data_IF_258346034088
#
_entry.id   IF_258346034088
#
_cell.length_a   1.000
_cell.length_b   1.000
_cell.length_c   1.000
_cell.angle_alpha   90.00
_cell.angle_beta   90.00
_cell.angle_gamma   90.00
#
_symmetry.space_group_name_H-M   'P 1'
#
loop_
_entity.id
_entity.type
_entity.pdbx_description
1 polymer ?
#
# COMPACT_ATOMS: atom_id res chain seq x y z
N UNK A 1 -2.57 14.13 -7.95
CA UNK A 1 -2.06 15.61 -7.91
C UNK A 1 -1.76 15.54 -6.32
N UNK A 2 -0.20 16.14 -6.43
CA UNK A 2 0.27 16.36 -5.18
C UNK A 2 -0.48 17.73 -4.79
N UNK A 3 -0.54 17.90 -3.20
CA UNK A 3 -1.57 18.84 -2.96
C UNK A 3 -0.13 20.10 -2.96
N UNK A 4 -0.28 20.86 -4.00
CA UNK A 4 0.23 21.83 -4.17
C UNK A 4 -0.48 22.89 -4.16
N UNK A 5 0.07 24.28 -2.68
CA UNK A 5 -1.11 25.23 -2.91
C UNK A 5 -0.46 26.40 -3.54
N UNK A 6 1.16 26.64 -3.93
CA UNK A 6 1.33 27.32 -4.52
C UNK A 6 3.07 27.44 -4.86
N UNK A 7 3.47 27.97 -6.24
CA UNK A 7 4.84 27.90 -6.31
C UNK A 7 5.65 29.31 -6.15
N UNK A 8 6.56 29.32 -5.91
CA UNK A 8 7.54 30.90 -5.76
C UNK A 8 9.11 30.25 -6.58
N UNK A 9 9.50 31.30 -7.72
CA UNK A 9 10.78 30.88 -8.08
C UNK A 9 11.47 31.78 -7.58
N UNK A 10 12.95 31.41 -7.21
CA UNK A 10 13.75 32.09 -6.65
C UNK A 10 14.78 32.43 -7.46
N UNK A 11 15.54 33.49 -7.07
CA UNK A 11 16.42 34.69 -7.68
C UNK A 11 17.79 33.01 -8.05
N UNK A 12 18.07 32.02 -7.56
CA UNK A 12 18.49 30.62 -7.82
C UNK A 12 18.60 29.88 -9.01
N UNK A 13 16.89 30.51 -9.90
CA UNK A 13 16.38 29.39 -10.52
C UNK A 13 15.70 28.02 -10.27
N UNK A 14 15.99 27.99 -8.56
CA UNK A 14 15.10 26.97 -7.89
C UNK A 14 13.67 27.49 -7.94
N UNK A 15 12.77 26.41 -7.77
CA UNK A 15 11.13 26.11 -7.49
C UNK A 15 10.84 26.21 -5.76
N UNK A 16 10.46 26.65 -4.83
CA UNK A 16 9.71 27.04 -4.00
C UNK A 16 8.35 26.39 -4.02
N UNK A 17 8.14 24.92 -3.33
CA UNK A 17 6.77 24.64 -3.75
C UNK A 17 6.35 24.65 -2.53
N UNK A 18 4.97 24.94 -1.97
CA UNK A 18 4.30 25.01 -1.25
C UNK A 18 3.35 23.96 -1.08
N UNK A 19 3.14 22.91 0.09
CA UNK A 19 2.54 21.75 0.24
C UNK A 19 1.69 21.65 1.33
N UNK A 20 0.39 21.56 1.77
CA UNK A 20 0.09 20.79 3.01
C UNK A 20 1.13 20.22 4.21
N UNK A 21 2.30 19.28 3.99
CA UNK A 21 3.10 18.82 4.66
C UNK A 21 4.30 19.81 4.32
N UNK A 22 4.45 20.96 4.14
CA UNK A 22 5.77 21.54 4.18
C UNK A 22 6.54 22.64 2.96
N UNK A 23 7.37 22.41 2.60
CA UNK A 23 8.48 23.49 1.37
C UNK A 23 9.11 22.50 0.85
N UNK A 24 8.72 21.82 -0.56
CA UNK A 24 10.01 21.35 -0.97
C UNK A 24 10.59 22.12 -2.01
N UNK A 25 12.03 22.78 -1.90
CA UNK A 25 12.64 23.10 -2.87
C UNK A 25 12.71 22.18 -4.43
N UNK A 26 12.75 22.59 -5.10
CA UNK A 26 13.12 21.70 -6.63
C UNK A 26 13.57 22.49 -7.70
N UNK A 27 14.18 21.82 -8.61
CA UNK A 27 15.30 22.66 -9.87
C UNK A 27 16.11 22.48 -9.93
N UNK A 28 16.85 22.86 -11.41
CA UNK A 28 17.92 22.42 -11.87
C UNK A 28 19.01 23.54 -11.16
N UNK A 29 20.04 22.37 -10.38
CA UNK A 29 21.41 23.35 -9.37
C UNK A 29 22.44 23.12 -10.21
N UNK A 30 23.07 24.22 -10.93
CA UNK A 30 24.75 24.44 -11.90
C UNK A 30 25.41 24.25 -10.56
N UNK A 31 26.38 22.82 -10.81
CA UNK A 31 27.20 22.15 -9.79
C UNK A 31 28.65 23.40 -10.57
N UNK A 32 28.71 24.29 -9.67
CA UNK A 32 29.62 25.30 -9.86
C UNK A 32 30.84 24.61 -9.94
N UNK A 33 31.83 24.85 -11.04
CA UNK A 33 32.84 23.50 -11.15
C UNK A 33 34.00 23.25 -10.37
N UNK A 34 34.25 22.06 -9.54
CA UNK A 34 35.61 21.64 -8.95
C UNK A 34 35.45 19.99 -8.94
N UNK A 35 34.56 19.46 -10.10
CA UNK A 35 34.58 17.71 -9.99
C UNK A 35 35.31 17.41 -11.42
N UNK A 36 35.71 17.32 -11.46
CA UNK A 36 36.78 16.56 -13.33
C UNK A 36 36.32 15.22 -13.24
N UNK A 37 34.91 14.69 -13.26
CA UNK A 37 34.24 13.48 -13.50
C UNK A 37 32.81 14.05 -13.32
N UNK A 38 31.82 13.33 -14.96
CA UNK A 38 30.83 13.29 -15.10
C UNK A 38 29.74 13.11 -14.27
N UNK A 39 29.59 13.74 -12.89
CA UNK A 39 28.82 13.59 -11.63
C UNK A 39 27.52 14.03 -12.09
N UNK A 40 26.88 13.38 -13.17
CA UNK A 40 25.30 13.39 -13.07
C UNK A 40 24.46 13.20 -11.86
N UNK A 41 25.23 13.89 -10.39
CA UNK A 41 24.40 13.91 -9.36
C UNK A 41 23.09 14.42 -9.03
N UNK A 42 22.02 13.37 -9.14
CA UNK A 42 20.49 13.96 -8.86
C UNK A 42 20.54 13.60 -7.42
N UNK A 43 21.38 15.01 -6.74
CA UNK A 43 20.77 15.06 -5.10
C UNK A 43 19.32 15.63 -5.18
N UNK A 44 18.92 14.56 -4.73
CA UNK A 44 17.59 14.89 -4.00
C UNK A 44 17.96 15.10 -2.36
N UNK A 45 18.11 16.25 -2.16
CA UNK A 45 17.92 16.46 -0.32
C UNK A 45 16.19 16.83 0.12
N UNK A 46 15.77 15.95 1.00
CA UNK A 46 14.40 15.83 1.24
C UNK A 46 14.85 16.71 2.89
N UNK A 47 15.06 17.79 3.58
CA UNK A 47 14.59 18.47 4.42
C UNK A 47 12.85 18.58 4.72
N UNK A 48 13.11 17.56 6.36
CA UNK A 48 11.85 17.03 6.79
C UNK A 48 12.01 18.09 7.77
N UNK A 49 11.00 19.17 8.03
CA UNK A 49 10.64 20.15 9.35
C UNK A 49 9.63 19.13 10.19
N UNK A 50 10.40 17.95 10.97
CA UNK A 50 9.76 17.29 11.96
C UNK A 50 8.83 18.23 13.06
N UNK A 51 7.80 18.99 12.66
CA UNK A 51 6.73 19.12 13.76
C UNK A 51 6.20 17.98 14.52
N UNK A 52 6.44 18.26 15.96
CA UNK A 52 6.20 16.98 16.98
C UNK A 52 4.52 17.23 16.91
N UNK A 53 3.98 16.05 15.91
CA UNK A 53 2.25 16.52 15.93
C UNK A 53 1.72 15.18 16.93
N UNK A 54 0.86 15.59 17.62
CA UNK A 54 0.73 13.85 18.74
C UNK A 54 -0.01 13.23 17.92
N UNK A 55 -0.29 11.90 18.25
CA UNK A 55 -0.54 10.70 17.83
C UNK A 55 -1.68 10.88 17.20
N UNK A 56 -2.29 11.88 17.47
CA UNK A 56 -3.73 11.52 17.03
C UNK A 56 -4.33 12.93 16.09
N UNK A 57 -2.93 13.76 15.91
CA UNK A 57 -3.20 15.09 14.95
C UNK A 57 -2.42 13.78 13.45
N UNK A 58 -1.32 12.42 13.73
CA UNK A 58 -1.05 12.14 12.42
C UNK A 58 -2.25 10.95 12.09
N UNK A 59 -3.07 10.10 12.97
CA UNK A 59 -4.00 9.66 12.93
C UNK A 59 -5.18 10.65 11.65
N UNK A 60 -5.21 11.97 12.71
CA UNK A 60 -6.21 12.49 11.43
C UNK A 60 -5.84 12.65 9.94
N UNK A 61 -4.50 12.10 9.95
CA UNK A 61 -3.62 12.71 8.39
C UNK A 61 -4.07 11.05 7.68
N UNK A 62 -4.49 10.18 8.37
CA UNK A 62 -5.12 8.65 7.83
C UNK A 62 -6.54 8.84 7.67
N UNK A 63 -7.06 9.83 8.35
CA UNK A 63 -8.89 10.13 7.78
C UNK A 63 -8.54 11.14 7.13
N UNK A 64 -7.70 12.19 6.16
CA UNK A 64 -7.50 12.80 5.30
C UNK A 64 -7.48 12.54 4.04
N UNK A 65 -7.76 10.82 3.84
CA UNK A 65 -8.23 10.14 2.61
C UNK A 65 -7.88 10.75 2.00
N UNK A 66 -6.56 10.75 1.31
CA UNK A 66 -5.99 10.23 -0.01
C UNK A 66 -6.67 8.78 -0.40
N UNK A 67 -7.87 9.26 -0.97
CA UNK A 67 -8.59 8.07 -1.67
C UNK A 67 -9.62 8.78 -3.12
N UNK A 68 -9.16 7.91 -3.90
CA UNK A 68 -9.81 8.45 -5.14
C UNK A 68 -11.33 9.09 -5.21
N UNK A 69 -11.52 10.20 -5.58
CA UNK A 69 -13.07 10.75 -5.68
C UNK A 69 -13.93 9.82 -6.01
N UNK A 70 -13.29 8.57 -7.24
CA UNK A 70 -14.47 7.18 -7.53
C UNK A 70 -14.50 6.44 -6.18
N UNK A 71 -13.51 6.21 -5.25
CA UNK A 71 -13.96 5.38 -4.58
C UNK A 71 -14.58 5.88 -3.59
N UNK A 72 -14.35 7.22 -2.71
CA UNK A 72 -15.43 8.04 -2.16
C UNK A 72 -17.03 7.52 -2.54
N UNK A 73 -16.96 7.59 -3.95
CA UNK A 73 -18.89 7.20 -3.81
C UNK A 73 -18.98 5.88 -3.80
N UNK A 74 -17.94 4.95 -4.35
CA UNK A 74 -18.57 3.10 -4.12
C UNK A 74 -18.12 2.78 -2.95
N UNK A 75 -17.44 3.71 -2.09
CA UNK A 75 -17.43 2.75 -0.64
C UNK A 75 -18.41 3.50 0.33
N UNK A 76 -19.01 4.45 0.53
CA UNK A 76 -20.02 4.27 1.39
C UNK A 76 -21.28 3.45 0.90
N UNK A 77 -21.40 2.93 -0.62
CA UNK A 77 -22.64 1.96 -0.86
C UNK A 77 -22.30 0.92 -0.56
N UNK A 78 -21.07 0.31 -0.84
CA UNK A 78 -20.74 -0.88 -0.85
C UNK A 78 -20.45 -1.26 0.79
N UNK A 79 -20.24 -0.32 1.44
CA UNK A 79 -19.96 -0.25 3.29
C UNK A 79 -21.54 -0.64 3.79
N UNK A 80 -22.49 0.25 2.85
CA UNK A 80 -23.72 -0.06 3.31
C UNK A 80 -24.66 -0.79 3.24
N UNK A 81 -23.58 -1.98 2.11
CA UNK A 81 -24.54 -3.10 1.44
C UNK A 81 -23.67 -4.29 2.39
N UNK A 82 -22.74 -4.18 3.04
CA UNK A 82 -21.76 -5.52 3.70
C UNK A 82 -22.88 -5.17 4.81
N UNK A 83 -22.69 -4.09 5.93
CA UNK A 83 -23.83 -3.88 7.03
C UNK A 83 -24.78 -4.43 6.65
N UNK A 84 -25.47 -4.30 5.75
CA UNK A 84 -27.42 -5.15 5.62
C UNK A 84 -27.13 -6.15 5.33
N UNK A 85 -25.61 -6.95 4.55
CA UNK A 85 -26.20 -8.34 4.80
C UNK A 85 -25.10 -8.75 5.86
N UNK A 86 -24.88 -8.43 7.08
CA UNK A 86 -24.51 -8.64 8.09
C UNK A 86 -25.51 -8.28 8.87
N UNK A 87 -26.05 -7.36 8.84
CA UNK A 87 -27.52 -7.58 9.54
C UNK A 87 -28.15 -8.73 9.27
N UNK A 88 -29.03 -8.73 7.65
CA UNK A 88 -29.31 -10.32 6.93
C UNK A 88 -28.60 -11.41 7.97
N UNK A 89 -27.54 -11.75 7.65
CA UNK A 89 -27.11 -13.11 8.15
C UNK A 89 -27.12 -13.17 9.48
N UNK A 90 -27.30 -12.22 10.54
CA UNK A 90 -27.13 -12.37 11.86
C UNK A 90 -28.33 -13.27 12.45
N UNK A 91 -28.90 -14.23 13.40
CA UNK A 91 -29.53 -14.89 13.92
C UNK A 91 -29.41 -14.83 15.36
N UNK A 92 -30.54 -14.60 16.14
CA UNK A 92 -30.75 -14.93 17.24
C UNK A 92 -31.07 -15.83 17.96
N UNK A 93 -30.48 -16.59 18.70
CA UNK A 93 -30.99 -18.14 18.89
C UNK A 93 -32.01 -18.00 19.88
N UNK A 94 -32.52 -18.80 20.53
CA UNK A 94 -33.91 -18.68 21.98
C UNK A 94 -32.76 -18.95 23.06
N UNK A 95 -31.61 -19.14 23.05
CA UNK A 95 -30.55 -19.26 24.39
C UNK A 95 -29.68 -17.56 24.50
N UNK A 96 -30.34 -17.28 23.61
CA UNK A 96 -29.62 -15.28 23.25
C UNK A 96 -28.04 -15.23 22.69
N UNK A 97 -27.79 -16.00 22.08
CA UNK A 97 -26.67 -16.67 21.50
C UNK A 97 -26.69 -16.27 20.17
N UNK A 98 -25.50 -15.20 19.61
CA UNK A 98 -25.40 -15.01 18.14
C UNK A 98 -24.86 -16.06 17.11
N UNK A 99 -25.71 -16.56 16.33
CA UNK A 99 -25.12 -17.04 14.75
C UNK A 99 -25.25 -15.69 13.39
N UNK A 100 -24.11 -16.73 13.17
CA UNK A 100 -23.62 -15.30 12.12
C UNK A 100 -22.90 -16.22 10.93
N UNK A 101 -23.75 -16.37 9.46
CA UNK A 101 -22.99 -17.00 8.43
C UNK A 101 -21.75 -16.15 8.24
N UNK A 102 -20.48 -16.82 8.18
CA UNK A 102 -19.14 -16.25 7.76
C UNK A 102 -19.00 -16.18 6.13
N UNK A 103 -18.51 -14.75 5.65
CA UNK A 103 -18.18 -14.21 4.58
C UNK A 103 -17.27 -14.99 3.97
N UNK A 104 -17.63 -16.67 4.21
CA UNK A 104 -16.40 -17.15 3.65
C UNK A 104 -17.06 -17.64 2.12
N UNK A 105 -16.39 -18.16 0.50
CA UNK A 105 -17.00 -18.43 -0.61
C UNK A 105 -17.69 -19.66 -0.40
N UNK A 106 -18.19 -19.50 -0.78
CA UNK A 106 -19.44 -20.74 -1.08
C UNK A 106 -18.93 -21.92 -1.88
N UNK A 107 -17.59 -21.47 -2.54
CA UNK A 107 -17.34 -22.66 -3.11
C UNK A 107 -15.78 -23.30 -2.73
N UNK A 108 -16.33 -24.22 -1.96
CA UNK A 108 -15.37 -25.29 -1.68
C UNK A 108 -14.50 -25.46 -2.61
N UNK A 109 -13.20 -24.66 -2.56
CA UNK A 109 -12.26 -24.90 -3.32
C UNK A 109 -11.45 -25.91 -3.16
N UNK A 110 -11.99 -26.99 -3.57
CA UNK A 110 -11.18 -28.60 -3.22
C UNK A 110 -9.77 -28.39 -3.39
N UNK A 111 -8.98 -28.27 -2.44
CA UNK A 111 -7.61 -27.91 -2.15
C UNK A 111 -6.64 -29.15 -2.99
N UNK A 112 -6.44 -28.88 -4.21
CA UNK A 112 -5.66 -29.84 -4.91
C UNK A 112 -4.34 -30.73 -3.94
N UNK A 113 -4.89 -31.56 -4.35
CA UNK A 113 -4.03 -32.42 -3.17
C UNK A 113 -3.04 -33.08 -3.86
N UNK A 114 -1.78 -32.41 -3.14
CA UNK A 114 -0.21 -32.58 -3.27
C UNK A 114 0.40 -33.81 -3.58
N UNK A 115 -0.64 -34.76 -2.48
CA UNK A 115 -0.18 -36.19 -2.63
C UNK A 115 0.39 -36.44 -3.87
N UNK A 116 -0.20 -36.41 -5.21
CA UNK A 116 0.46 -36.79 -6.61
C UNK A 116 1.65 -36.23 -6.86
N UNK A 117 1.71 -35.02 -6.94
CA UNK A 117 2.82 -33.99 -7.01
C UNK A 117 3.84 -34.01 -6.19
N UNK A 118 3.91 -34.42 -4.53
CA UNK A 118 4.70 -34.78 -4.21
C UNK A 118 5.05 -36.06 -4.09
N UNK A 119 4.71 -36.93 -4.69
CA UNK A 119 4.72 -38.70 -5.22
C UNK A 119 5.95 -38.76 -6.57
N UNK A 120 5.47 -37.53 -7.45
CA UNK A 120 6.13 -37.65 -8.93
C UNK A 120 7.33 -37.00 -8.70
N UNK A 121 7.85 -36.15 -7.78
CA UNK A 121 8.95 -35.30 -7.21
C UNK A 121 10.04 -36.23 -6.74
N UNK A 122 9.32 -36.83 -5.55
CA UNK A 122 9.92 -37.97 -5.26
C UNK A 122 10.45 -39.08 -6.07
N UNK A 123 9.65 -39.74 -6.82
CA UNK A 123 10.30 -40.65 -7.97
C UNK A 123 11.22 -39.84 -8.43
N UNK A 124 11.03 -38.82 -9.08
CA UNK A 124 12.17 -38.21 -9.86
C UNK A 124 13.80 -38.04 -9.19
N UNK A 125 13.55 -37.81 -7.88
CA UNK A 125 14.91 -37.55 -6.87
C UNK A 125 15.49 -38.81 -6.98
N UNK A 126 14.92 -39.48 -6.86
CA UNK A 126 15.36 -41.57 -6.85
C UNK A 126 16.05 -41.57 -7.80
N UNK A 127 15.05 -41.40 -9.27
CA UNK A 127 16.11 -41.56 -10.63
C UNK A 127 17.07 -40.87 -10.60
N UNK A 128 17.26 -39.89 -10.41
CA UNK A 128 18.34 -39.03 -10.17
C UNK A 128 19.26 -39.50 -9.03
N UNK A 129 19.10 -39.60 -8.05
CA UNK A 129 20.23 -40.40 -7.17
C UNK A 129 20.69 -41.63 -7.86
N UNK A 130 19.88 -42.74 -8.18
CA UNK A 130 20.44 -43.79 -9.38
C UNK A 130 21.48 -43.33 -9.90
N UNK A 131 21.05 -42.36 -11.19
CA UNK A 131 21.90 -42.01 -12.39
C UNK A 131 23.37 -41.56 -11.46
N UNK A 132 23.32 -40.94 -10.26
CA UNK A 132 24.47 -40.36 -9.73
C UNK A 132 24.90 -41.40 -9.46
N UNK A 133 25.11 -42.43 -9.10
CA UNK A 133 25.66 -43.32 -8.68
C UNK A 133 25.76 -43.72 -7.21
N UNK A 134 24.06 -43.14 -6.50
CA UNK A 134 23.68 -44.09 -5.28
C UNK A 134 23.11 -45.56 -6.12
#
# INVERSE_FOLDING_TARGET
MLFMEGSVRLDSDLFLLKTHLGFVLTGKQEVSGKCNEKCYTVLNVISLFVKDSSINELYSLESTGIVDPIQRSNENNEHLKVIEEFKNSMKILPEGRYELCLPFKSDVIELPSNKELTRKQHNKMCERAQRNGL
#
